data_IF_854232052752
#
_entry.id   IF_854232052752
#
_cell.length_a   1.000
_cell.length_b   1.000
_cell.length_c   1.000
_cell.angle_alpha   90.00
_cell.angle_beta   90.00
_cell.angle_gamma   90.00
#
_symmetry.space_group_name_H-M   'P 1'
#
loop_
_entity.id
_entity.type
_entity.pdbx_description
1 polymer ?
#
# COMPACT_ATOMS: atom_id res chain seq x y z
N UNK A 1 21.79 -27.43 58.41
CA UNK A 1 21.08 -27.71 57.75
C UNK A 1 20.47 -26.64 57.58
N UNK A 2 20.30 -27.22 55.83
CA UNK A 2 19.03 -26.30 54.72
C UNK A 2 19.14 -24.49 54.56
N UNK A 3 19.70 -23.76 53.93
CA UNK A 3 19.93 -22.54 53.81
C UNK A 3 17.50 -22.20 53.22
N UNK A 4 17.33 -21.25 53.56
CA UNK A 4 16.09 -21.38 52.68
C UNK A 4 16.08 -19.96 52.26
N UNK A 5 15.64 -20.39 50.53
CA UNK A 5 16.28 -19.32 49.46
C UNK A 5 14.79 -18.60 49.86
N UNK A 6 14.95 -17.33 50.09
CA UNK A 6 14.02 -16.29 49.69
C UNK A 6 14.09 -16.01 48.11
N UNK A 7 12.70 -16.25 47.75
CA UNK A 7 12.28 -16.25 46.27
C UNK A 7 11.97 -14.95 46.13
N UNK A 8 12.84 -13.81 45.52
CA UNK A 8 12.34 -12.63 45.20
C UNK A 8 11.23 -12.88 43.78
N UNK A 9 9.76 -13.11 44.21
CA UNK A 9 9.14 -12.90 43.27
C UNK A 9 8.39 -11.72 42.43
N UNK A 10 8.95 -10.52 42.11
CA UNK A 10 9.35 -9.39 40.99
C UNK A 10 7.98 -10.18 40.18
N UNK A 11 6.78 -10.03 40.84
CA UNK A 11 5.86 -10.09 38.87
C UNK A 11 5.67 -8.78 38.64
N UNK A 12 6.71 -8.00 37.55
CA UNK A 12 6.42 -6.91 36.99
C UNK A 12 5.53 -7.87 35.93
N UNK A 13 4.05 -7.23 36.32
CA UNK A 13 3.25 -6.99 35.11
C UNK A 13 3.25 -5.76 34.30
N UNK A 14 3.99 -5.83 33.28
CA UNK A 14 4.28 -5.16 32.19
C UNK A 14 2.74 -6.01 31.16
N UNK A 15 1.69 -5.53 31.50
CA UNK A 15 0.68 -5.80 30.32
C UNK A 15 0.95 -4.94 29.48
N UNK A 16 1.98 -4.96 28.55
CA UNK A 16 2.29 -4.08 27.61
C UNK A 16 0.89 -4.31 26.35
N UNK A 17 0.70 -2.92 26.79
CA UNK A 17 -0.57 -2.13 25.88
C UNK A 17 0.47 -1.66 24.51
N UNK A 18 0.18 -3.10 23.41
CA UNK A 18 0.79 -2.49 22.63
C UNK A 18 0.64 -1.05 21.76
N UNK A 19 1.18 -0.56 22.10
CA UNK A 19 0.73 1.21 21.23
C UNK A 19 0.76 1.02 19.82
N UNK A 20 -0.58 0.31 19.87
CA UNK A 20 -0.98 1.44 17.74
C UNK A 20 -0.70 2.38 17.72
N UNK A 21 0.24 2.86 17.89
CA UNK A 21 1.30 4.66 17.75
C UNK A 21 1.32 4.26 16.31
N UNK A 22 1.78 3.49 15.46
CA UNK A 22 1.68 3.92 14.03
C UNK A 22 0.89 3.77 12.78
N UNK A 23 -0.54 3.76 13.14
CA UNK A 23 -1.77 4.01 11.74
C UNK A 23 -2.35 5.39 12.29
N UNK A 24 -1.57 6.66 12.92
CA UNK A 24 -2.45 7.48 12.98
C UNK A 24 -2.06 8.72 12.31
N UNK A 25 -1.12 8.69 11.40
CA UNK A 25 -0.44 9.63 10.56
C UNK A 25 -1.65 9.63 9.34
N UNK A 26 -1.59 8.80 8.59
CA UNK A 26 -2.60 9.02 7.09
C UNK A 26 -4.04 9.80 7.89
N UNK A 27 -4.56 9.23 8.97
CA UNK A 27 -5.83 10.03 9.03
C UNK A 27 -5.72 11.28 9.05
N UNK A 28 -4.57 12.10 10.08
CA UNK A 28 -4.70 13.06 9.94
C UNK A 28 -4.25 14.15 8.78
N UNK A 29 -3.39 13.88 7.81
CA UNK A 29 -2.97 13.90 7.24
C UNK A 29 -4.25 14.16 5.97
N UNK A 30 -5.08 13.52 5.73
CA UNK A 30 -6.29 13.62 5.28
C UNK A 30 -6.70 15.13 5.75
N UNK A 31 -6.86 15.03 6.84
CA UNK A 31 -7.95 15.81 8.06
C UNK A 31 -7.30 17.47 7.53
N UNK A 32 -5.81 17.28 7.61
CA UNK A 32 -5.17 18.84 7.06
C UNK A 32 -5.35 18.84 5.78
N UNK A 33 -6.08 18.14 4.81
CA UNK A 33 -5.78 18.25 3.62
C UNK A 33 -7.30 18.73 2.76
N UNK A 34 -8.11 17.91 3.94
CA UNK A 34 -9.46 19.12 3.73
C UNK A 34 -9.77 20.06 4.31
N UNK A 35 -9.32 20.25 5.25
CA UNK A 35 -9.07 22.01 5.84
C UNK A 35 -8.38 23.01 4.91
N UNK A 36 -7.11 22.62 4.55
CA UNK A 36 -6.40 22.99 3.60
C UNK A 36 -7.27 23.39 2.17
N UNK A 37 -8.18 22.61 1.58
CA UNK A 37 -9.26 22.51 0.32
C UNK A 37 -10.12 23.65 0.93
N UNK A 38 -10.55 23.63 2.09
CA UNK A 38 -11.96 24.07 2.61
C UNK A 38 -11.12 25.72 2.38
N UNK A 39 -10.22 26.19 2.98
CA UNK A 39 -9.37 27.52 2.76
C UNK A 39 -9.46 27.94 1.09
N UNK A 40 -8.44 26.68 0.99
CA UNK A 40 -8.53 27.17 -0.83
C UNK A 40 -9.91 27.69 -1.59
N UNK A 41 -10.60 26.97 -1.54
CA UNK A 41 -11.89 27.31 -1.87
C UNK A 41 -12.56 29.00 -1.40
N UNK A 42 -11.98 29.43 -0.15
CA UNK A 42 -12.61 30.06 0.28
C UNK A 42 -11.52 31.13 0.06
N UNK A 43 -10.81 30.80 -1.03
CA UNK A 43 -9.50 32.21 -1.07
C UNK A 43 -8.08 32.17 -0.36
N UNK A 44 -8.45 31.85 0.95
CA UNK A 44 -7.38 32.01 1.60
C UNK A 44 -6.44 31.54 1.56
N UNK A 45 -5.25 31.77 0.69
CA UNK A 45 -3.99 30.75 0.23
C UNK A 45 -2.94 30.75 1.64
N UNK A 46 -2.98 31.41 2.53
CA UNK A 46 -2.69 31.61 3.56
C UNK A 46 -2.81 30.02 4.44
N UNK A 47 -3.66 30.16 4.84
CA UNK A 47 -4.64 29.20 5.50
C UNK A 47 -4.50 27.91 4.77
N UNK A 48 -4.22 27.81 3.83
CA UNK A 48 -4.33 26.66 2.66
C UNK A 48 -3.08 26.03 3.09
N UNK A 49 -1.76 26.80 2.98
CA UNK A 49 -0.49 26.68 2.72
C UNK A 49 -0.31 26.19 4.44
N UNK A 50 -0.62 26.59 5.59
CA UNK A 50 -0.66 26.05 7.04
C UNK A 50 -1.24 24.59 6.79
N UNK A 51 -2.49 24.60 6.56
CA UNK A 51 -2.92 23.23 6.48
C UNK A 51 -2.31 22.13 5.34
N UNK A 52 -1.91 22.78 4.72
CA UNK A 52 -1.14 22.22 3.68
C UNK A 52 0.51 21.18 3.95
N UNK A 53 0.98 22.24 4.39
CA UNK A 53 2.56 22.17 5.59
C UNK A 53 1.92 20.79 6.92
N UNK A 54 1.30 21.16 7.20
CA UNK A 54 0.14 20.17 8.69
C UNK A 54 0.24 18.52 7.74
N UNK A 55 -0.88 18.61 6.35
CA UNK A 55 -0.75 17.35 6.05
C UNK A 55 0.77 17.16 5.41
N UNK A 56 1.04 17.39 5.00
CA UNK A 56 2.69 16.79 4.40
C UNK A 56 3.41 16.53 5.63
N UNK A 57 3.57 16.80 6.82
CA UNK A 57 4.48 16.27 8.05
C UNK A 57 3.59 14.81 7.85
N UNK A 58 2.55 14.57 8.29
CA UNK A 58 1.49 13.30 8.87
C UNK A 58 1.61 12.49 7.41
N UNK A 59 1.47 13.35 5.96
CA UNK A 59 2.34 12.29 4.73
C UNK A 59 3.15 11.75 4.47
N UNK A 60 4.21 12.31 5.07
CA UNK A 60 6.11 12.10 4.69
C UNK A 60 6.18 11.29 6.30
N UNK A 61 5.26 11.35 7.39
CA UNK A 61 5.66 10.45 8.42
C UNK A 61 4.72 9.23 8.26
N UNK A 62 3.61 9.11 7.56
CA UNK A 62 2.62 8.12 6.91
C UNK A 62 3.74 7.34 5.99
N UNK A 63 4.69 8.02 4.84
CA UNK A 63 5.21 7.18 3.69
C UNK A 63 6.36 6.47 4.90
N UNK A 64 6.94 6.92 5.52
CA UNK A 64 8.03 6.47 6.21
C UNK A 64 7.72 5.38 7.01
N UNK A 65 6.45 5.02 7.82
CA UNK A 65 5.60 3.57 8.35
C UNK A 65 5.37 2.83 7.55
N UNK A 66 4.63 3.51 6.56
CA UNK A 66 4.10 2.65 5.65
C UNK A 66 4.16 2.45 4.09
N UNK A 67 5.23 2.73 3.62
CA UNK A 67 5.64 3.18 1.85
C UNK A 67 4.46 2.76 1.28
N UNK A 68 4.03 3.85 0.42
CA UNK A 68 3.14 3.79 -0.69
C UNK A 68 3.17 4.30 -2.15
N UNK A 69 2.82 4.32 -2.97
CA UNK A 69 3.01 5.30 -4.09
C UNK A 69 2.00 6.25 -4.40
N UNK A 70 0.87 6.21 -3.91
CA UNK A 70 -0.11 6.81 -3.46
C UNK A 70 0.41 7.91 -2.04
N UNK A 71 0.46 7.64 -0.91
CA UNK A 71 1.63 8.42 -0.01
C UNK A 71 2.23 9.55 -0.47
N UNK A 72 2.88 8.86 -1.20
CA UNK A 72 4.56 9.29 -2.19
C UNK A 72 3.77 10.55 -3.53
N UNK A 73 2.73 9.82 -3.89
CA UNK A 73 1.79 11.24 -5.16
C UNK A 73 1.41 12.42 -3.96
N UNK A 74 0.66 11.92 -2.99
CA UNK A 74 0.32 12.89 -2.35
C UNK A 74 1.16 13.57 -1.65
N UNK A 75 2.53 13.25 -1.11
CA UNK A 75 3.11 14.44 -0.81
C UNK A 75 3.59 15.79 -1.97
N UNK A 76 3.96 14.39 -3.34
CA UNK A 76 4.05 15.93 -4.39
C UNK A 76 2.98 16.90 -4.58
N UNK A 77 2.06 16.03 -4.55
CA UNK A 77 0.48 17.62 -4.70
C UNK A 77 0.60 18.11 -3.78
N UNK A 78 0.79 17.95 -1.97
CA UNK A 78 1.07 18.88 -1.31
C UNK A 78 2.23 19.65 -1.42
N UNK A 79 2.96 19.32 -1.36
CA UNK A 79 4.24 20.31 -2.07
C UNK A 79 4.04 21.09 -3.31
N UNK A 80 3.35 20.67 -4.55
CA UNK A 80 2.49 21.81 -5.29
C UNK A 80 1.63 22.59 -5.07
N UNK A 81 0.60 21.98 -4.07
CA UNK A 81 -0.58 23.01 -3.16
C UNK A 81 0.41 23.93 -2.43
N UNK A 82 1.63 23.97 -1.81
CA UNK A 82 2.40 24.75 -0.78
C UNK A 82 2.84 26.16 -1.48
N UNK A 83 3.49 25.57 -2.80
CA UNK A 83 3.94 26.26 -3.57
C UNK A 83 3.18 27.17 -3.81
N UNK A 84 1.58 27.00 -4.59
CA UNK A 84 1.10 27.35 -5.53
C UNK A 84 0.18 28.49 -4.65
N UNK A 85 0.15 28.09 -3.09
CA UNK A 85 -0.84 28.71 -1.95
C UNK A 85 0.40 30.25 -1.57
N UNK A 86 1.74 29.60 -1.32
CA UNK A 86 2.61 30.66 -1.23
C UNK A 86 2.72 31.88 -2.54
N UNK A 87 2.50 31.54 -3.69
CA UNK A 87 2.46 32.91 -4.26
C UNK A 87 1.10 33.63 -5.03
N UNK A 88 0.34 33.18 -3.28
CA UNK A 88 -1.02 33.35 -3.58
C UNK A 88 -2.18 33.16 -4.20
N UNK A 89 -2.33 32.17 -5.28
CA UNK A 89 -3.02 30.94 -6.28
C UNK A 89 -3.58 30.42 -5.45
N UNK A 90 -4.64 30.58 -4.52
CA UNK A 90 -5.37 30.08 -3.97
C UNK A 90 -6.23 28.60 -4.59
N UNK A 91 -6.88 28.80 -5.86
CA UNK A 91 -7.13 28.64 -6.95
C UNK A 91 -6.31 26.90 -6.86
N UNK A 92 -5.66 27.05 -7.54
CA UNK A 92 -4.42 26.06 -8.39
C UNK A 92 -3.80 25.55 -6.79
N UNK A 93 -3.80 26.11 -5.66
CA UNK A 93 -3.20 25.42 -4.75
C UNK A 93 -4.23 24.64 -3.98
N UNK A 94 -5.51 24.65 -4.32
CA UNK A 94 -6.97 23.59 -4.11
C UNK A 94 -6.79 22.51 -4.70
N UNK A 95 -6.65 22.57 -5.78
CA UNK A 95 -6.47 21.81 -7.06
C UNK A 95 -5.99 20.97 -6.83
N UNK A 96 -4.47 21.54 -6.46
CA UNK A 96 -3.55 20.32 -5.52
C UNK A 96 -3.54 19.55 -4.59
N UNK A 97 -4.18 20.54 -3.51
CA UNK A 97 -4.30 19.45 -2.46
C UNK A 97 -5.98 18.65 -2.50
N UNK A 98 -6.41 18.78 -3.31
CA UNK A 98 -7.60 17.68 -4.17
C UNK A 98 -7.14 16.78 -4.67
N UNK A 99 -5.82 16.37 -5.31
CA UNK A 99 -5.68 15.17 -6.06
C UNK A 99 -4.86 14.55 -4.95
N UNK A 100 -3.91 16.06 -4.28
CA UNK A 100 -3.23 15.03 -2.86
C UNK A 100 -4.54 14.39 -2.02
N UNK A 101 -5.27 14.74 -1.53
CA UNK A 101 -6.58 13.67 -0.26
C UNK A 101 -6.92 12.78 -1.37
N UNK A 102 -7.46 12.82 -2.81
CA UNK A 102 -7.76 11.49 -3.43
C UNK A 102 -6.57 10.57 -3.02
N UNK A 103 -5.26 10.79 -3.31
CA UNK A 103 -3.95 9.92 -3.02
C UNK A 103 -3.84 9.53 -1.09
N UNK A 104 -4.23 10.33 -0.44
CA UNK A 104 -4.38 9.67 0.45
C UNK A 104 -5.40 9.02 1.07
N UNK A 105 -6.50 9.17 0.61
CA UNK A 105 -7.59 8.32 0.86
C UNK A 105 -7.29 6.67 0.19
N UNK A 106 -6.39 6.94 -0.98
CA UNK A 106 -6.17 5.32 -1.65
C UNK A 106 -5.13 4.78 -0.68
N UNK A 107 -4.09 5.54 -0.58
CA UNK A 107 -3.42 5.01 0.73
C UNK A 107 -3.51 4.75 2.45
N UNK A 108 -5.06 5.23 2.57
CA UNK A 108 -5.54 4.82 3.57
C UNK A 108 -6.50 2.86 3.48
N UNK A 109 -6.33 2.76 2.54
CA UNK A 109 -7.28 1.69 1.87
C UNK A 109 -6.04 0.53 1.87
N UNK A 110 -7.38 -0.60 2.28
CA UNK A 110 -5.76 -1.82 2.34
C UNK A 110 -5.91 -1.83 0.62
N UNK A 111 -4.37 -2.83 0.65
CA UNK A 111 -4.12 -3.12 -0.77
C UNK A 111 -4.74 -3.45 -1.59
N UNK A 112 -5.36 -3.23 -2.87
CA UNK A 112 -6.15 -3.51 -3.74
C UNK A 112 -6.10 -5.53 -4.10
N UNK A 113 -7.19 -6.23 -4.09
CA UNK A 113 -6.32 -7.32 -4.70
C UNK A 113 -5.44 -7.63 -5.87
N UNK A 114 -5.86 -6.78 -6.96
CA UNK A 114 -4.80 -6.94 -8.39
C UNK A 114 -3.39 -6.66 -7.31
N UNK A 115 -3.10 -5.77 -6.46
CA UNK A 115 -1.62 -5.24 -5.98
C UNK A 115 -1.42 -6.69 -5.07
N UNK A 116 -2.32 -7.02 -4.23
CA UNK A 116 -1.89 -8.50 -3.72
C UNK A 116 -1.62 -9.70 -4.27
N UNK A 117 -2.20 -9.62 -5.67
CA UNK A 117 -1.86 -10.89 -6.50
C UNK A 117 -0.80 -10.28 -7.26
N UNK A 118 -0.38 -9.12 -7.36
CA UNK A 118 1.26 -9.05 -8.13
C UNK A 118 2.29 -9.12 -7.02
N UNK A 119 1.93 -8.60 -5.77
CA UNK A 119 3.06 -9.14 -4.88
C UNK A 119 3.37 -10.59 -4.64
N UNK A 120 2.43 -11.17 -4.89
CA UNK A 120 2.79 -12.86 -4.63
C UNK A 120 3.22 -13.27 -6.10
N UNK A 121 3.11 -12.97 -6.92
CA UNK A 121 3.36 -13.10 -8.02
C UNK A 121 4.45 -12.94 -8.41
N UNK A 122 5.34 -11.62 -7.93
CA UNK A 122 6.81 -11.08 -7.88
C UNK A 122 7.60 -11.98 -6.77
N UNK A 123 7.01 -12.50 -5.84
CA UNK A 123 7.68 -13.62 -4.80
C UNK A 123 7.53 -15.01 -5.42
N UNK A 124 6.64 -15.16 -6.14
CA UNK A 124 6.49 -16.43 -6.59
C UNK A 124 7.72 -16.86 -7.98
N UNK A 125 7.89 -15.28 -8.47
CA UNK A 125 8.43 -15.55 -10.01
C UNK A 125 10.33 -15.68 -9.13
N UNK A 126 10.11 -14.84 -8.20
CA UNK A 126 12.07 -14.69 -6.91
C UNK A 126 12.13 -16.41 -6.06
N UNK A 127 11.07 -17.27 -6.02
CA UNK A 127 11.20 -18.33 -5.69
C UNK A 127 11.35 -19.56 -6.39
N UNK A 128 10.96 -19.17 -7.86
CA UNK A 128 11.24 -19.91 -9.00
C UNK A 128 12.14 -19.64 -9.64
N UNK A 129 13.07 -18.93 -9.19
CA UNK A 129 14.47 -18.32 -10.25
C UNK A 129 15.15 -19.02 -9.40
N UNK A 130 15.40 -19.17 -7.84
CA UNK A 130 15.98 -19.89 -7.06
C UNK A 130 15.87 -21.26 -7.32
N UNK A 131 14.88 -21.94 -8.04
CA UNK A 131 14.11 -23.51 -8.14
C UNK A 131 13.94 -23.84 -7.14
N UNK A 132 13.25 -23.03 -6.13
CA UNK A 132 12.50 -23.53 -5.69
C UNK A 132 10.63 -23.28 -5.60
N UNK A 133 10.65 -24.64 -6.06
CA UNK A 133 9.05 -25.00 -6.99
C UNK A 133 7.69 -24.86 -5.75
N UNK A 134 8.70 -25.32 -4.37
CA UNK A 134 7.49 -25.19 -3.37
C UNK A 134 6.99 -24.26 -3.20
N UNK A 135 8.00 -23.31 -2.59
CA UNK A 135 7.83 -21.72 -2.18
C UNK A 135 7.18 -20.88 -3.53
N UNK A 136 7.62 -21.35 -4.82
CA UNK A 136 6.83 -20.69 -5.97
C UNK A 136 5.28 -21.08 -6.17
N UNK A 137 5.23 -22.53 -5.53
CA UNK A 137 3.55 -23.01 -5.72
C UNK A 137 2.80 -22.23 -4.24
N UNK A 138 3.34 -21.65 -3.20
CA UNK A 138 2.66 -21.36 -2.06
C UNK A 138 1.84 -19.62 -2.88
N UNK A 139 3.18 -18.96 -3.25
CA UNK A 139 3.29 -17.61 -3.55
C UNK A 139 2.25 -17.62 -4.40
N UNK A 140 2.16 -18.50 -5.59
CA UNK A 140 1.41 -18.63 -6.73
C UNK A 140 -0.75 -19.03 -6.18
N UNK A 141 -0.61 -19.54 -5.04
CA UNK A 141 -1.67 -19.82 -4.76
C UNK A 141 -2.31 -18.71 -4.15
N UNK A 142 -1.56 -18.30 -3.45
CA UNK A 142 -2.13 -16.98 -2.37
C UNK A 142 -2.15 -15.88 -3.55
N UNK A 143 -1.32 -15.27 -5.07
CA UNK A 143 -2.04 -14.59 -6.10
C UNK A 143 -3.19 -15.24 -6.50
N UNK A 144 -3.57 -16.55 -6.96
CA UNK A 144 -4.58 -16.73 -7.23
C UNK A 144 -5.76 -16.56 -6.44
N UNK A 145 -5.70 -16.65 -5.63
CA UNK A 145 -6.51 -16.03 -4.35
C UNK A 145 -6.91 -14.55 -4.61
N UNK A 146 -6.08 -13.87 -4.35
CA UNK A 146 -6.44 -12.17 -4.43
C UNK A 146 -6.31 -11.74 -6.27
N UNK A 147 -6.24 -12.81 -7.10
CA UNK A 147 -6.51 -12.47 -8.57
C UNK A 147 -8.33 -12.77 -8.74
N UNK A 148 -8.51 -14.32 -8.23
CA UNK A 148 -10.06 -14.42 -8.02
C UNK A 148 -11.49 -13.28 -7.21
N UNK A 149 -10.32 -13.03 -6.10
CA UNK A 149 -11.14 -11.53 -5.54
C UNK A 149 -11.19 -10.54 -6.40
N UNK A 150 -10.19 -9.73 -7.01
CA UNK A 150 -10.08 -8.82 -7.68
C UNK A 150 -11.02 -9.06 -9.37
N UNK A 151 -11.37 -10.04 -9.84
CA UNK A 151 -12.38 -10.60 -10.55
C UNK A 151 -13.35 -10.24 -10.36
N UNK A 152 -14.21 -10.69 -9.01
CA UNK A 152 -15.09 -10.69 -8.71
C UNK A 152 -15.65 -9.08 -8.34
N UNK A 153 -14.48 -8.65 -7.85
CA UNK A 153 -14.92 -7.19 -7.65
C UNK A 153 -14.85 -6.09 -8.96
N UNK A 154 -14.21 -6.47 -9.68
CA UNK A 154 -13.88 -5.40 -11.45
C UNK A 154 -13.68 -6.50 -12.43
N UNK A 155 -14.72 -7.10 -13.15
CA UNK A 155 -13.99 -8.12 -13.67
C UNK A 155 -12.99 -7.52 -14.96
N UNK A 156 -12.01 -8.34 -15.32
CA UNK A 156 -11.35 -8.01 -16.78
C UNK A 156 -10.79 -8.96 -17.46
N UNK A 157 -10.42 -8.91 -18.50
CA UNK A 157 -9.72 -9.84 -19.49
C UNK A 157 -8.18 -9.70 -18.96
N UNK A 158 -7.89 -9.25 -18.77
CA UNK A 158 -5.98 -8.83 -18.23
C UNK A 158 -6.57 -9.60 -16.53
N UNK A 159 -7.08 -9.65 -15.68
CA UNK A 159 -7.53 -10.61 -14.44
C UNK A 159 -8.00 -11.83 -15.08
N UNK A 160 -8.64 -12.17 -15.46
CA UNK A 160 -8.80 -13.38 -16.18
C UNK A 160 -7.63 -13.91 -16.81
N UNK A 161 -7.05 -13.51 -17.90
CA UNK A 161 -5.83 -14.04 -18.61
C UNK A 161 -4.41 -14.24 -17.11
N UNK A 162 -4.20 -13.30 -16.30
CA UNK A 162 -3.00 -13.81 -14.92
C UNK A 162 -3.69 -14.69 -14.35
N UNK A 163 -5.00 -14.89 -13.83
CA UNK A 163 -5.92 -16.38 -13.37
C UNK A 163 -5.71 -17.51 -14.22
N UNK A 164 -5.77 -17.83 -15.71
CA UNK A 164 -5.03 -18.84 -16.19
C UNK A 164 -3.61 -18.82 -16.21
N UNK A 165 -2.64 -18.24 -16.07
CA UNK A 165 -1.50 -18.44 -15.97
C UNK A 165 -1.11 -18.82 -14.45
N UNK A 166 -1.94 -18.20 -13.51
CA UNK A 166 -1.71 -18.62 -12.05
C UNK A 166 -1.44 -20.04 -11.85
N UNK A 167 -3.13 -20.62 -12.63
CA UNK A 167 -3.23 -21.65 -12.34
C UNK A 167 -2.29 -22.45 -13.26
N UNK A 168 -1.82 -22.25 -14.40
CA UNK A 168 -0.40 -22.90 -15.07
C UNK A 168 0.98 -23.06 -14.01
N UNK A 169 1.30 -21.59 -13.24
CA UNK A 169 2.27 -21.72 -12.23
C UNK A 169 2.00 -22.69 -11.47
N UNK A 170 1.30 -23.02 -10.75
CA UNK A 170 0.30 -23.76 -9.91
C UNK A 170 0.62 -24.96 -10.08
N UNK A 171 0.05 -25.88 -11.38
CA UNK A 171 0.31 -26.74 -12.04
C UNK A 171 1.99 -26.97 -11.69
N UNK A 172 2.50 -26.29 -12.94
CA UNK A 172 3.86 -26.30 -12.33
C UNK A 172 4.56 -26.70 -11.68
N UNK A 173 4.46 -25.81 -10.00
CA UNK A 173 5.00 -26.23 -8.88
C UNK A 173 4.45 -27.23 -8.37
N UNK A 174 3.41 -28.06 -8.71
CA UNK A 174 3.12 -29.06 -8.42
C UNK A 174 3.91 -29.99 -8.56
N UNK A 175 4.28 -30.12 -10.08
CA UNK A 175 4.98 -31.13 -10.57
C UNK A 175 6.79 -30.84 -10.22
N UNK A 176 6.64 -29.87 -9.12
CA UNK A 176 8.19 -29.52 -9.07
C UNK A 176 9.04 -28.87 -10.16
N UNK A 177 8.39 -28.37 -10.93
CA UNK A 177 8.80 -27.51 -11.86
C UNK A 177 9.05 -25.92 -12.13
N UNK A 178 9.92 -25.68 -10.86
CA UNK A 178 10.21 -24.08 -11.20
C UNK A 178 10.21 -23.53 -11.77
N UNK A 179 11.03 -23.85 -12.82
CA UNK A 179 11.36 -23.57 -14.40
C UNK A 179 10.01 -22.67 -15.21
N UNK A 180 9.07 -23.80 -15.63
CA UNK A 180 8.10 -23.10 -16.07
C UNK A 180 6.86 -22.82 -15.46
N UNK A 181 7.09 -23.27 -14.06
CA UNK A 181 6.37 -22.59 -12.60
C UNK A 181 6.59 -20.52 -13.13
N UNK A 182 7.79 -20.42 -13.20
CA UNK A 182 8.35 -18.89 -13.36
C UNK A 182 8.23 -18.99 -14.57
N UNK A 183 8.02 -19.11 -14.98
CA UNK A 183 7.57 -18.11 -16.51
C UNK A 183 6.28 -17.85 -16.65
N UNK A 184 5.14 -18.51 -16.32
CA UNK A 184 3.73 -18.65 -16.48
C UNK A 184 3.24 -17.83 -15.00
N UNK A 185 4.24 -17.46 -13.84
CA UNK A 185 4.04 -16.77 -12.81
C UNK A 185 4.48 -14.85 -13.87
N UNK A 186 5.81 -15.15 -14.50
CA UNK A 186 5.74 -13.69 -14.87
C UNK A 186 4.87 -13.07 -16.04
N UNK A 187 4.24 -14.00 -16.91
CA UNK A 187 3.17 -13.83 -17.19
C UNK A 187 1.91 -13.38 -16.70
N UNK A 188 1.56 -14.00 -16.11
CA UNK A 188 0.35 -13.80 -14.99
C UNK A 188 0.84 -12.18 -14.18
N UNK A 189 1.83 -11.78 -13.87
CA UNK A 189 2.70 -10.16 -13.51
C UNK A 189 2.28 -9.43 -14.48
N UNK A 190 2.73 -9.88 -15.48
CA UNK A 190 2.46 -8.69 -16.74
C UNK A 190 1.33 -8.74 -17.17
N UNK A 191 -0.25 -9.39 -17.12
CA UNK A 191 -1.50 -9.04 -17.13
C UNK A 191 -1.91 -8.23 -15.97
N UNK A 192 -0.73 -8.73 -14.56
CA UNK A 192 -1.81 -7.96 -13.55
C UNK A 192 -1.60 -6.44 -13.54
N UNK A 193 -0.05 -5.87 -13.90
CA UNK A 193 0.36 -4.80 -14.26
C UNK A 193 -0.43 -3.73 -15.52
N UNK A 194 -0.71 -4.55 -16.51
CA UNK A 194 -1.74 -3.74 -16.92
C UNK A 194 -3.40 -3.59 -16.61
N UNK A 195 -3.83 -3.88 -15.44
CA UNK A 195 -4.63 -3.94 -15.01
C UNK A 195 -4.70 -2.88 -14.18
N UNK A 196 -3.76 -2.65 -13.39
CA UNK A 196 -3.33 -1.52 -13.05
C UNK A 196 -3.02 0.18 -13.92
N UNK A 197 -2.35 -0.44 -14.88
CA UNK A 197 -2.55 0.81 -15.70
C UNK A 197 -3.78 1.51 -16.88
N UNK A 198 -4.58 0.37 -16.66
CA UNK A 198 -5.88 0.84 -17.48
C UNK A 198 -7.08 1.60 -16.54
N UNK A 199 -6.44 1.94 -15.15
CA UNK A 199 -7.17 3.00 -14.26
C UNK A 199 -6.93 3.89 -14.09
N UNK A 200 -5.79 5.00 -14.63
CA UNK A 200 -5.09 5.86 -14.34
C UNK A 200 -5.94 6.93 -15.50
#
# INVERSE_FOLDING_TARGET
>A
MKKILIALSSALLLTGTLAFAESVHNPQAVEHTKQAIIHGEAGHAALLVEHAKAGLTHAQASQQAEPSVHTEQAISHLNAAIEAGEKGHADTGTTHAKEALKHLEAAGKPPSHVAQAEEHAKAAITQGEAGNASALLEHAQVALTHAQAAEKESPSVHVQEAINHLNAAIESGKNNNAKDGTIHAKKALEHLEMTANSKQ
#
